data_IF_386113835770
#
_entry.id   IF_386113835770
#
_cell.length_a   1.000
_cell.length_b   1.000
_cell.length_c   1.000
_cell.angle_alpha   90.00
_cell.angle_beta   90.00
_cell.angle_gamma   90.00
#
_symmetry.space_group_name_H-M   'P 1'
#
loop_
_entity.id
_entity.type
_entity.pdbx_description
1 polymer ?
#
# COMPACT_ATOMS: atom_id res chain seq x y z
N UNK A 1 23.46 17.88 -13.72
CA UNK A 1 23.47 17.06 -12.84
C UNK A 1 23.01 15.90 -13.09
N UNK A 2 24.44 15.40 -13.12
CA UNK A 2 24.68 13.61 -13.37
C UNK A 2 23.84 12.46 -12.32
N UNK A 3 23.44 11.79 -12.62
CA UNK A 3 23.37 10.07 -11.64
C UNK A 3 24.45 9.71 -11.29
N UNK A 4 24.62 10.00 -10.25
CA UNK A 4 26.32 9.31 -9.77
C UNK A 4 25.50 8.00 -9.30
N UNK A 5 27.10 6.74 -9.16
CA UNK A 5 26.51 6.00 -8.53
C UNK A 5 26.62 5.57 -6.89
N UNK A 6 27.93 6.50 -6.52
CA UNK A 6 27.95 6.59 -5.47
C UNK A 6 26.68 7.38 -4.56
N UNK A 7 25.85 8.52 -5.60
CA UNK A 7 24.72 9.07 -4.98
C UNK A 7 23.27 8.64 -5.13
N UNK A 8 23.42 7.18 -6.15
CA UNK A 8 22.08 6.46 -6.06
C UNK A 8 22.15 5.85 -4.99
N UNK A 9 23.15 4.94 -4.64
CA UNK A 9 23.62 4.07 -3.34
C UNK A 9 22.68 4.61 -2.17
N UNK A 10 22.89 6.03 -2.18
CA UNK A 10 22.85 6.44 -0.87
C UNK A 10 21.70 7.36 -0.57
N UNK A 11 20.93 7.80 -2.27
CA UNK A 11 19.16 8.08 -1.72
C UNK A 11 18.42 6.80 -1.49
N UNK A 12 18.93 5.50 -1.88
CA UNK A 12 17.98 4.11 -2.03
C UNK A 12 17.72 3.75 -0.47
N UNK A 13 16.09 4.35 -0.61
CA UNK A 13 15.50 4.02 0.81
C UNK A 13 13.96 4.33 0.78
N UNK A 14 13.51 5.91 0.57
CA UNK A 14 11.83 5.81 0.72
C UNK A 14 11.15 5.55 0.18
N UNK A 15 11.59 5.16 -1.52
CA UNK A 15 10.81 5.15 -2.44
C UNK A 15 10.92 3.47 -2.17
N UNK A 16 11.70 2.42 -1.94
CA UNK A 16 11.70 1.44 -1.37
C UNK A 16 10.85 1.01 -0.22
N UNK A 17 10.77 1.65 0.59
CA UNK A 17 10.10 1.80 1.57
C UNK A 17 8.37 1.80 1.42
N UNK A 18 8.16 2.89 0.21
CA UNK A 18 6.90 2.73 0.41
C UNK A 18 6.98 1.53 -0.73
N UNK A 19 7.29 0.92 -1.80
CA UNK A 19 7.24 -0.29 -1.76
C UNK A 19 6.66 -1.33 -0.80
N UNK A 20 7.57 -1.51 0.04
CA UNK A 20 7.21 -2.18 0.97
C UNK A 20 6.09 -1.99 1.68
N UNK A 21 5.97 -0.93 1.83
CA UNK A 21 4.13 -0.77 2.31
C UNK A 21 3.07 -0.90 1.33
N UNK A 22 3.63 -0.83 -0.10
CA UNK A 22 2.88 -0.87 -0.89
C UNK A 22 2.05 -3.06 -1.34
N UNK A 23 3.57 -3.33 -1.51
CA UNK A 23 2.98 -4.71 -1.43
C UNK A 23 3.29 -5.33 -0.41
N UNK A 24 1.44 -5.38 0.00
CA UNK A 24 1.19 -6.45 1.34
C UNK A 24 -0.56 -6.73 0.54
N UNK A 25 -1.23 -6.12 1.37
CA UNK A 25 -3.03 -6.70 0.98
C UNK A 25 -3.41 -6.62 -0.20
N UNK A 26 -2.95 -5.22 -0.79
CA UNK A 26 -3.47 -4.90 -2.44
C UNK A 26 -3.03 -5.93 -3.35
N UNK A 27 -1.17 -6.37 -2.99
CA UNK A 27 -0.97 -7.29 -4.08
C UNK A 27 -1.23 -9.03 -3.38
N UNK A 28 -1.46 -9.64 -2.37
CA UNK A 28 -1.29 -10.66 -2.12
C UNK A 28 -3.00 -10.73 -1.84
N UNK A 29 -3.54 -9.92 -1.73
CA UNK A 29 -5.00 -10.37 -1.56
C UNK A 29 -5.93 -9.66 -2.76
N UNK A 30 -6.06 -8.45 -2.91
CA UNK A 30 -6.77 -7.79 -3.98
C UNK A 30 -6.53 -7.98 -5.82
N UNK A 31 -4.61 -8.28 -5.97
CA UNK A 31 -4.07 -8.90 -6.89
C UNK A 31 -4.62 -9.66 -7.75
N UNK A 32 -4.52 -11.39 -6.64
CA UNK A 32 -4.46 -12.41 -6.55
C UNK A 32 -5.81 -12.90 -6.92
N UNK A 33 -6.54 -12.37 -6.16
CA UNK A 33 -7.87 -12.42 -6.03
C UNK A 33 -8.73 -11.99 -7.55
N UNK A 34 -8.43 -10.73 -8.43
CA UNK A 34 -8.57 -10.14 -9.31
C UNK A 34 -8.43 -11.25 -10.64
N UNK A 35 -7.05 -11.44 -10.31
CA UNK A 35 -6.70 -12.65 -11.38
C UNK A 35 -7.39 -14.03 -10.96
N UNK A 36 -8.19 -14.98 -10.01
CA UNK A 36 -8.43 -15.52 -9.46
C UNK A 36 -10.05 -15.83 -10.11
N UNK A 37 -10.81 -14.57 -10.01
CA UNK A 37 -11.90 -14.04 -10.38
C UNK A 37 -12.36 -13.68 -11.57
N UNK A 38 -11.19 -12.86 -12.46
CA UNK A 38 -11.82 -12.31 -13.63
C UNK A 38 -10.34 -12.79 -14.62
N UNK A 39 -9.54 -13.26 -14.48
CA UNK A 39 -8.30 -14.29 -15.22
C UNK A 39 -7.33 -12.92 -15.87
N UNK A 40 -6.97 -12.30 -16.52
CA UNK A 40 -6.33 -11.47 -17.21
C UNK A 40 -7.19 -9.84 -17.61
N UNK A 41 -8.85 -10.16 -17.26
CA UNK A 41 -9.59 -9.31 -17.29
C UNK A 41 -9.43 -7.62 -16.88
N UNK A 42 -8.72 -7.58 -15.53
CA UNK A 42 -8.46 -6.79 -14.66
C UNK A 42 -7.18 -5.94 -14.47
N UNK A 43 -6.11 -6.95 -15.45
CA UNK A 43 -5.02 -6.17 -15.85
C UNK A 43 -4.60 -4.74 -16.68
N UNK A 44 -5.73 -4.78 -17.23
CA UNK A 44 -5.92 -3.11 -18.25
C UNK A 44 -6.14 -2.32 -17.02
N UNK A 45 -7.32 -2.20 -16.17
CA UNK A 45 -7.26 -1.68 -15.06
C UNK A 45 -6.27 -1.41 -13.75
N UNK A 46 -5.86 -2.41 -13.59
CA UNK A 46 -4.23 -2.29 -12.36
C UNK A 46 -3.30 -1.49 -13.52
N UNK A 47 -3.00 -1.55 -14.72
CA UNK A 47 -2.33 -0.87 -15.02
C UNK A 47 -2.40 0.93 -15.16
N UNK A 48 -4.19 0.94 -15.45
CA UNK A 48 -4.55 1.95 -15.95
C UNK A 48 -4.35 3.30 -14.20
N UNK A 49 -4.97 2.22 -13.42
CA UNK A 49 -5.20 3.19 -11.73
C UNK A 49 -3.28 3.77 -11.36
N UNK A 50 -2.78 2.29 -11.72
CA UNK A 50 -1.11 2.60 -11.12
C UNK A 50 -0.52 3.90 -11.88
N UNK A 51 -0.75 4.07 -13.38
CA UNK A 51 -0.83 5.23 -13.97
C UNK A 51 -1.13 6.38 -13.65
N UNK A 52 -2.72 6.64 -13.70
CA UNK A 52 -3.08 7.55 -12.74
C UNK A 52 -2.95 8.24 -11.41
N UNK A 53 -2.47 7.15 -10.93
CA UNK A 53 -1.63 7.57 -9.25
C UNK A 53 -0.89 8.12 -8.92
N UNK A 54 0.15 7.40 -10.16
CA UNK A 54 2.05 7.59 -10.27
C UNK A 54 2.27 9.20 -9.85
N UNK A 55 1.67 10.53 -10.39
CA UNK A 55 2.36 11.81 -10.63
C UNK A 55 1.53 12.18 -9.05
N UNK A 56 0.67 11.54 -8.35
CA UNK A 56 -0.01 11.67 -6.94
C UNK A 56 1.15 11.38 -6.14
N UNK A 57 1.67 10.03 -6.21
CA UNK A 57 2.51 9.44 -5.42
C UNK A 57 3.73 9.93 -5.28
N UNK A 58 4.29 10.58 -6.79
CA UNK A 58 5.57 11.42 -6.68
C UNK A 58 5.91 12.36 -6.16
N UNK A 59 4.80 13.41 -5.81
CA UNK A 59 4.60 14.59 -5.59
C UNK A 59 5.60 15.08 -4.12
N UNK A 60 5.51 13.77 -3.07
CA UNK A 60 6.30 13.76 -1.55
C UNK A 60 7.74 13.84 -2.30
N UNK A 61 8.04 12.84 -2.80
CA UNK A 61 9.20 13.15 -2.69
C UNK A 61 10.52 13.76 -3.78
N UNK A 62 9.39 14.70 -5.10
CA UNK A 62 9.59 15.73 -5.61
C UNK A 62 9.68 17.07 -5.07
N UNK A 63 8.41 17.20 -4.10
CA UNK A 63 8.32 18.50 -3.75
C UNK A 63 9.36 18.50 -2.28
N UNK A 64 9.99 17.67 -1.90
CA UNK A 64 11.13 17.44 -0.43
C UNK A 64 12.39 17.92 -1.35
N UNK A 65 12.81 16.91 -2.38
CA UNK A 65 13.71 17.21 -3.00
C UNK A 65 14.24 18.58 -3.49
N UNK A 66 13.07 19.47 -4.42
CA UNK A 66 13.12 20.38 -4.67
C UNK A 66 13.33 21.78 -4.18
N UNK A 67 12.54 21.65 -2.56
CA UNK A 67 12.20 22.76 -1.47
C UNK A 67 13.15 22.33 -0.47
N UNK A 68 13.35 21.46 -0.15
CA UNK A 68 13.90 20.61 1.57
C UNK A 68 12.87 21.20 2.27
N UNK A 69 11.79 21.25 2.10
CA UNK A 69 10.89 21.08 3.17
C UNK A 69 9.91 19.83 2.55
N UNK A 70 9.20 19.12 4.21
CA UNK A 70 8.07 18.27 3.73
C UNK A 70 6.95 18.92 3.32
N UNK A 71 6.52 17.38 2.57
CA UNK A 71 4.76 17.92 1.78
C UNK A 71 3.81 18.66 2.92
N UNK A 72 4.32 18.37 4.15
CA UNK A 72 3.47 18.34 4.98
C UNK A 72 3.08 19.98 5.39
N UNK A 73 4.44 20.37 5.35
CA UNK A 73 5.18 22.15 5.51
C UNK A 73 4.63 22.16 4.33
N UNK A 74 4.65 21.51 3.21
CA UNK A 74 3.39 22.40 1.65
C UNK A 74 2.29 22.57 1.28
N UNK A 75 1.69 21.13 2.67
CA UNK A 75 -0.03 21.55 2.85
C UNK A 75 0.11 23.14 3.57
N UNK A 76 0.34 23.31 4.91
CA UNK A 76 0.20 23.94 5.34
C UNK A 76 0.06 25.72 4.80
N UNK A 77 1.51 25.91 4.03
CA UNK A 77 1.73 26.73 3.12
C UNK A 77 1.02 27.16 2.17
N UNK A 78 0.31 26.29 1.33
CA UNK A 78 -0.31 25.97 0.65
C UNK A 78 -2.03 26.61 0.65
N UNK A 79 -2.59 25.90 1.95
CA UNK A 79 -3.79 26.43 2.09
C UNK A 79 -4.11 25.82 3.76
N UNK A 80 -4.53 26.66 4.58
CA UNK A 80 -4.49 26.30 5.93
C UNK A 80 -5.46 25.12 6.50
N UNK A 81 -6.77 24.87 5.47
CA UNK A 81 -7.23 23.77 5.90
C UNK A 81 -6.63 22.44 5.12
N UNK A 82 -5.78 21.92 4.64
CA UNK A 82 -5.04 20.99 4.04
C UNK A 82 -4.20 19.89 5.40
N UNK A 83 -3.90 20.69 6.26
CA UNK A 83 -3.40 20.04 7.51
C UNK A 83 -4.03 19.29 8.36
N UNK A 84 -5.33 19.98 8.72
CA UNK A 84 -6.72 19.62 9.29
C UNK A 84 -7.14 18.41 8.52
N UNK A 85 -7.73 18.39 7.36
CA UNK A 85 -8.27 17.73 6.43
C UNK A 85 -7.58 16.11 7.02
N UNK A 86 -5.91 16.57 6.36
CA UNK A 86 -5.41 15.73 6.43
C UNK A 86 -5.10 14.48 7.71
N UNK A 87 -4.86 15.60 8.57
CA UNK A 87 -5.11 15.01 10.25
C UNK A 87 -6.22 14.36 10.05
N UNK A 88 -7.25 14.60 9.92
CA UNK A 88 -8.84 14.14 10.36
C UNK A 88 -9.08 12.63 9.79
N UNK A 89 -8.83 12.54 8.16
CA UNK A 89 -8.81 11.53 7.20
C UNK A 89 -8.03 10.58 7.91
N UNK A 90 -6.39 10.82 8.11
CA UNK A 90 -5.78 10.38 8.47
C UNK A 90 -5.50 9.00 9.89
N UNK A 91 -6.18 9.78 10.49
CA UNK A 91 -6.38 9.12 12.01
C UNK A 91 -7.51 7.87 11.52
N UNK A 92 -8.57 8.51 10.55
CA UNK A 92 -9.68 7.32 10.78
C UNK A 92 -9.08 6.30 9.76
N UNK A 93 -7.97 6.73 8.77
CA UNK A 93 -7.39 5.70 7.37
C UNK A 93 -6.85 4.85 7.94
N UNK A 94 -5.66 5.73 8.35
CA UNK A 94 -4.61 4.51 9.49
C UNK A 94 -4.63 3.80 10.60
N UNK A 95 -5.87 4.06 11.22
CA UNK A 95 -6.33 3.30 12.61
C UNK A 95 -7.10 1.98 11.74
N UNK A 96 -7.55 2.05 10.67
CA UNK A 96 -8.51 0.92 10.15
C UNK A 96 -7.68 0.23 9.35
N UNK A 97 -6.40 1.00 8.77
CA UNK A 97 -5.20 0.14 7.58
C UNK A 97 -4.17 -0.89 8.57
N UNK A 98 -3.73 -0.23 9.79
CA UNK A 98 -3.15 -0.65 10.97
C UNK A 98 -3.40 -2.04 11.47
N UNK A 99 -5.18 -1.88 11.51
CA UNK A 99 -5.50 -2.90 12.42
C UNK A 99 -6.08 -3.84 10.99
N UNK A 100 -6.45 -3.46 9.75
CA UNK A 100 -6.54 -4.32 8.90
C UNK A 100 -5.11 -4.48 8.07
N UNK A 101 -4.10 -4.86 8.18
CA UNK A 101 -2.83 -5.39 8.02
C UNK A 101 -2.12 -5.71 8.77
N UNK A 102 -2.28 -5.13 9.87
CA UNK A 102 -1.68 -6.13 11.61
C UNK A 102 -2.64 -8.11 11.38
N UNK A 103 -4.20 -7.60 11.05
CA UNK A 103 -4.98 -8.99 11.07
C UNK A 103 -4.31 -9.65 9.83
N UNK A 104 -4.21 -9.08 8.70
CA UNK A 104 -4.25 -9.90 7.59
C UNK A 104 -2.31 -10.90 7.75
N UNK A 105 -1.62 -10.20 9.00
CA UNK A 105 -0.45 -10.67 9.36
C UNK A 105 -1.14 -12.18 10.49
N UNK A 106 -1.73 -11.69 11.25
CA UNK A 106 -2.03 -12.85 12.09
C UNK A 106 -2.88 -13.81 11.54
N UNK A 107 -3.29 -13.57 10.54
CA UNK A 107 -3.71 -14.75 9.91
C UNK A 107 -3.08 -15.62 9.26
N UNK A 108 -1.56 -15.16 8.33
CA UNK A 108 -0.45 -15.59 7.78
C UNK A 108 0.00 -16.03 8.56
N UNK A 109 0.43 -15.91 9.60
CA UNK A 109 1.02 -16.21 10.90
C UNK A 109 0.64 -17.56 11.60
N UNK A 110 -0.53 -18.11 11.28
CA UNK A 110 -1.56 -19.25 11.44
C UNK A 110 -0.87 -20.29 10.63
N UNK A 111 -0.16 -20.23 9.87
CA UNK A 111 0.54 -21.39 8.67
C UNK A 111 1.89 -21.56 9.22
N UNK A 112 2.13 -20.76 10.36
CA UNK A 112 3.86 -21.39 10.81
C UNK A 112 3.10 -22.50 11.84
N UNK A 113 3.41 -23.75 12.14
CA UNK A 113 3.28 -24.66 12.93
C UNK A 113 3.02 -24.34 14.31
N UNK A 114 3.87 -23.58 15.31
CA UNK A 114 4.49 -23.07 16.47
C UNK A 114 3.05 -22.28 16.77
N UNK A 115 2.33 -21.13 15.62
CA UNK A 115 1.03 -20.55 16.13
C UNK A 115 0.07 -21.12 15.44
N UNK A 116 0.18 -22.14 15.28
CA UNK A 116 -1.73 -22.84 13.96
C UNK A 116 -2.47 -23.16 15.29
N UNK A 117 -2.23 -22.87 16.34
CA UNK A 117 -3.52 -23.17 17.70
C UNK A 117 -3.80 -21.74 18.08
N UNK A 118 -3.10 -20.79 17.97
CA UNK A 118 -3.52 -18.99 18.14
C UNK A 118 -4.73 -18.73 17.41
N UNK A 119 -5.87 -17.79 18.07
CA UNK A 119 -6.90 -17.23 17.06
C UNK A 119 -6.22 -15.98 16.41
N UNK A 120 -6.58 -15.79 15.04
CA UNK A 120 -5.74 -14.94 14.58
C UNK A 120 -5.76 -13.28 15.10
N UNK A 121 -6.76 -13.29 15.57
CA UNK A 121 -6.74 -11.77 16.38
C UNK A 121 -5.78 -11.94 17.52
N UNK A 122 -5.69 -13.04 17.81
CA UNK A 122 -4.57 -13.01 19.28
C UNK A 122 -3.31 -12.82 18.88
N UNK A 123 -2.81 -12.92 17.62
CA UNK A 123 -1.46 -13.05 16.73
C UNK A 123 -1.44 -11.67 16.22
N UNK A 124 -2.58 -11.10 15.77
CA UNK A 124 -2.39 -9.35 15.54
C UNK A 124 -2.17 -8.93 16.68
N UNK A 125 -2.58 -8.89 17.54
CA UNK A 125 -2.08 -7.87 18.85
C UNK A 125 -0.55 -8.29 19.06
N UNK A 126 0.28 -9.11 19.23
CA UNK A 126 1.29 -9.46 19.50
C UNK A 126 2.20 -9.20 18.43
N UNK A 127 1.63 -9.04 17.16
CA UNK A 127 2.49 -8.35 15.87
C UNK A 127 2.31 -6.80 16.35
N UNK A 128 1.69 -6.04 16.18
CA UNK A 128 1.43 -4.98 17.00
C UNK A 128 2.45 -4.37 17.75
N UNK A 129 2.37 -5.50 18.77
CA UNK A 129 3.12 -4.80 19.94
C UNK A 129 4.69 -5.16 20.00
N UNK A 130 4.90 -6.34 18.77
CA UNK A 130 6.52 -6.53 18.49
C UNK A 130 6.90 -5.47 17.37
N UNK A 131 5.46 -5.13 16.15
CA UNK A 131 6.27 -3.88 15.03
C UNK A 131 6.26 -2.53 16.06
N UNK A 132 5.41 -2.22 17.42
CA UNK A 132 6.07 -0.91 18.09
C UNK A 132 7.10 -1.28 18.69
N UNK A 133 7.45 -2.29 19.63
CA UNK A 133 9.05 -2.25 19.87
C UNK A 133 10.04 -2.05 19.05
N UNK A 134 9.97 -3.02 17.88
CA UNK A 134 10.79 -2.61 17.02
C UNK A 134 10.87 -1.17 16.66
N UNK A 135 9.91 -0.78 16.60
CA UNK A 135 10.27 1.16 16.01
C UNK A 135 10.95 1.87 17.06
N UNK A 136 10.78 1.74 18.75
CA UNK A 136 10.89 2.24 19.71
C UNK A 136 12.52 1.77 19.74
N UNK A 137 12.85 1.19 19.37
CA UNK A 137 14.00 0.85 19.49
C UNK A 137 14.99 0.83 18.70
N UNK A 138 14.54 0.50 16.99
CA UNK A 138 15.85 0.06 15.72
C UNK A 138 15.25 1.64 14.78
N UNK A 139 14.12 2.34 15.59
CA UNK A 139 13.69 3.81 14.60
C UNK A 139 13.75 3.06 13.15
N UNK A 140 14.17 4.16 12.20
CA UNK A 140 14.06 4.60 10.30
C UNK A 140 15.41 3.15 10.22
N UNK A 141 16.20 2.94 10.99
CA UNK A 141 17.29 1.73 10.47
C UNK A 141 16.54 0.59 10.47
N UNK A 142 15.97 0.04 11.34
CA UNK A 142 15.43 -0.91 11.49
C UNK A 142 14.79 -1.48 10.05
N UNK A 143 13.16 -0.36 10.40
CA UNK A 143 12.62 -0.27 9.35
C UNK A 143 13.05 -0.48 7.40
N UNK A 144 13.78 0.28 7.47
CA UNK A 144 14.50 0.50 6.06
C UNK A 144 15.36 -0.68 6.00
N UNK A 145 15.82 -1.51 6.27
CA UNK A 145 16.48 -2.69 6.22
C UNK A 145 15.78 -3.86 6.39
N UNK A 146 14.43 -4.12 7.07
CA UNK A 146 13.90 -5.33 7.03
C UNK A 146 12.85 -5.06 5.74
N UNK A 147 12.18 -3.84 5.53
CA UNK A 147 10.99 -3.59 4.47
C UNK A 147 12.07 -3.68 3.15
N UNK A 148 13.76 -3.53 3.55
CA UNK A 148 14.17 -3.85 1.63
C UNK A 148 14.82 -5.29 1.54
N UNK A 149 14.87 -6.10 2.52
CA UNK A 149 14.93 -7.58 2.46
C UNK A 149 13.67 -8.08 2.46
N UNK A 150 12.51 -8.06 2.66
CA UNK A 150 11.61 -8.60 2.47
C UNK A 150 11.00 -8.42 1.03
N UNK A 151 10.97 -7.20 0.77
CA UNK A 151 10.38 -6.47 -0.68
C UNK A 151 11.03 -7.48 -1.84
N UNK A 152 12.49 -7.12 -1.01
CA UNK A 152 13.25 -8.29 -2.24
C UNK A 152 13.11 -9.58 -3.01
N UNK A 153 13.05 -10.22 -1.38
CA UNK A 153 13.12 -11.62 -0.93
C UNK A 153 11.51 -11.94 -1.74
N UNK A 154 10.34 -11.39 -1.12
CA UNK A 154 8.71 -11.63 -2.36
C UNK A 154 8.68 -11.16 -3.29
N UNK A 155 9.31 -10.15 -4.19
CA UNK A 155 9.16 -10.32 -5.22
C UNK A 155 9.69 -11.13 -6.52
N UNK A 156 11.00 -11.25 -6.00
CA UNK A 156 12.28 -12.91 -6.25
C UNK A 156 11.25 -13.90 -6.33
N UNK A 157 10.91 -13.89 -5.44
CA UNK A 157 10.18 -15.60 -5.27
C UNK A 157 8.75 -15.48 -6.28
N UNK A 158 8.00 -14.26 -5.95
CA UNK A 158 6.68 -14.26 -6.66
C UNK A 158 6.86 -14.51 -8.31
N UNK A 159 8.21 -13.42 -9.16
CA UNK A 159 8.58 -14.17 -10.39
C UNK A 159 9.00 -15.24 -10.68
N UNK A 160 9.84 -15.97 -9.65
CA UNK A 160 10.18 -17.47 -9.82
C UNK A 160 9.28 -18.14 -10.09
N UNK A 161 8.22 -18.11 -9.76
CA UNK A 161 6.81 -18.75 -9.50
C UNK A 161 6.49 -18.46 -10.47
N UNK A 162 6.09 -17.56 -11.17
CA UNK A 162 5.29 -17.03 -12.38
C UNK A 162 6.34 -17.84 -13.43
N UNK A 163 7.68 -17.81 -13.79
CA UNK A 163 8.23 -18.25 -14.30
C UNK A 163 7.86 -19.67 -14.54
N UNK A 164 8.46 -20.53 -13.56
CA UNK A 164 7.76 -21.78 -13.16
C UNK A 164 6.55 -21.93 -13.45
N UNK A 165 5.76 -21.38 -13.57
CA UNK A 165 3.80 -21.96 -14.33
C UNK A 165 4.15 -21.41 -15.57
N UNK A 166 4.83 -20.69 -16.63
CA UNK A 166 4.97 -20.29 -17.75
C UNK A 166 5.89 -21.79 -18.58
N UNK A 167 6.78 -21.82 -17.74
CA UNK A 167 7.87 -22.95 -18.35
C UNK A 167 6.76 -24.27 -18.38
N UNK A 168 6.05 -24.62 -17.23
CA UNK A 168 5.34 -25.67 -17.55
C UNK A 168 4.56 -25.98 -18.23
N UNK A 169 4.38 -25.19 -19.65
CA UNK A 169 3.39 -24.96 -20.39
C UNK A 169 1.57 -25.43 -19.33
N UNK A 170 1.44 -24.93 -18.43
CA UNK A 170 -0.03 -24.90 -17.91
C UNK A 170 -1.23 -24.47 -18.20
N UNK A 171 -0.84 -23.35 -19.45
CA UNK A 171 -2.08 -22.63 -20.17
C UNK A 171 -2.05 -23.59 -21.27
N UNK A 172 -3.66 -24.29 -21.55
CA UNK A 172 -4.22 -25.01 -22.84
C UNK A 172 -4.69 -23.81 -23.32
N UNK A 173 -4.92 -23.82 -24.78
CA UNK A 173 -5.05 -22.80 -25.60
C UNK A 173 -6.62 -21.90 -25.35
N UNK A 174 -7.64 -23.29 -25.17
CA UNK A 174 -8.88 -22.79 -24.66
C UNK A 174 -8.85 -21.96 -23.22
N UNK A 175 -8.41 -22.58 -22.49
CA UNK A 175 -8.13 -21.91 -20.78
C UNK A 175 -7.35 -20.08 -21.44
N UNK A 176 -6.28 -20.09 -21.93
CA UNK A 176 -5.72 -18.95 -22.31
C UNK A 176 -6.83 -18.21 -22.72
N UNK A 177 -7.89 -18.20 -24.21
CA UNK A 177 -8.79 -17.36 -24.52
C UNK A 177 -9.58 -16.91 -23.23
N UNK A 178 -10.36 -18.09 -22.31
CA UNK A 178 -10.97 -17.65 -20.80
C UNK A 178 -10.69 -16.97 -20.12
N UNK A 179 -8.84 -17.00 -20.06
CA UNK A 179 -8.40 -16.22 -19.13
C UNK A 179 -8.22 -14.52 -19.72
N UNK A 180 -7.99 -14.28 -20.82
CA UNK A 180 -7.65 -13.02 -21.37
C UNK A 180 -9.65 -12.55 -21.80
N UNK A 181 -10.35 -13.32 -22.31
CA UNK A 181 -12.03 -12.88 -22.27
C UNK A 181 -12.75 -13.66 -20.73
N UNK A 182 -12.55 -13.47 -19.77
CA UNK A 182 -13.57 -14.09 -18.33
C UNK A 182 -14.99 -14.14 -18.93
N UNK A 183 -15.27 -15.41 -18.32
CA UNK A 183 -16.69 -15.93 -18.69
C UNK A 183 -17.53 -14.89 -17.73
N UNK A 184 -17.06 -14.48 -16.99
CA UNK A 184 -17.95 -13.62 -15.64
C UNK A 184 -17.11 -11.45 -16.16
N UNK A 185 -17.91 -10.92 -16.60
CA UNK A 185 -17.59 -9.62 -17.00
C UNK A 185 -17.14 -8.64 -15.35
N UNK A 186 -15.75 -8.39 -15.39
CA UNK A 186 -15.32 -7.40 -14.19
C UNK A 186 -16.24 -6.18 -14.03
N UNK A 187 -16.81 -5.58 -15.46
CA UNK A 187 -17.34 -4.59 -15.37
C UNK A 187 -18.58 -4.10 -14.73
N UNK A 188 -19.25 -5.30 -13.96
CA UNK A 188 -21.06 -5.47 -14.06
C UNK A 188 -20.92 -4.06 -12.73
N UNK A 189 -22.22 -3.44 -12.67
CA UNK A 189 -22.06 -2.38 -11.24
C UNK A 189 -21.70 -3.03 -10.00
N UNK A 190 -22.55 -4.73 -9.86
CA UNK A 190 -22.52 -5.61 -8.75
C UNK A 190 -20.86 -5.95 -8.00
N UNK A 191 -19.76 -5.70 -9.68
CA UNK A 191 -18.71 -5.86 -8.83
C UNK A 191 -17.84 -4.59 -8.28
N UNK A 192 -18.66 -3.58 -8.21
CA UNK A 192 -18.32 -2.62 -7.90
C UNK A 192 -17.31 -2.75 -5.82
N UNK A 193 -17.82 -3.33 -5.45
CA UNK A 193 -17.78 -3.65 -3.86
C UNK A 193 -16.50 -4.55 -4.26
N UNK A 194 -15.88 -4.70 -5.06
CA UNK A 194 -14.45 -5.47 -5.36
C UNK A 194 -13.29 -4.51 -6.06
N UNK A 195 -14.13 -3.90 -7.13
CA UNK A 195 -13.42 -3.00 -7.77
C UNK A 195 -12.41 -1.59 -7.30
N UNK A 196 -13.55 -1.05 -6.38
CA UNK A 196 -13.23 0.19 -5.51
C UNK A 196 -12.21 -0.22 -3.99
N UNK A 197 -12.11 -1.25 -3.36
CA UNK A 197 -10.78 -1.11 -2.85
C UNK A 197 -9.92 -2.09 -3.67
N UNK A 198 -9.88 -3.06 -4.54
CA UNK A 198 -8.48 -3.01 -5.46
C UNK A 198 -8.12 -1.68 -5.82
N UNK A 199 -8.98 -1.06 -6.51
CA UNK A 199 -8.38 0.69 -6.50
C UNK A 199 -8.08 1.58 -5.93
N UNK A 200 -8.34 1.15 -4.30
CA UNK A 200 -8.46 1.85 -3.24
C UNK A 200 -6.34 1.55 -2.92
N UNK A 201 -6.04 0.52 -2.60
CA UNK A 201 -4.96 0.30 -2.17
C UNK A 201 -3.79 -0.33 -3.68
N UNK A 202 -4.55 0.21 -4.54
CA UNK A 202 -3.28 -0.25 -5.93
C UNK A 202 -2.76 0.91 -6.29
N UNK A 203 -1.58 1.36 -6.73
CA UNK A 203 -0.47 0.18 -5.43
C UNK A 203 -0.34 0.75 -4.51
N UNK A 204 -0.98 1.77 -3.86
CA UNK A 204 -1.39 2.39 -2.72
C UNK A 204 -2.36 3.17 -2.41
N UNK A 205 -2.67 3.66 -1.14
CA UNK A 205 -3.43 5.03 -1.02
C UNK A 205 -2.51 5.88 -1.19
N UNK A 206 -3.27 7.07 -1.73
CA UNK A 206 -3.21 8.45 -2.29
C UNK A 206 -2.38 9.05 -1.51
N UNK A 207 -3.07 9.07 -0.02
CA UNK A 207 -2.14 9.73 0.86
C UNK A 207 -0.88 9.62 1.45
N UNK A 208 -0.30 8.19 1.18
CA UNK A 208 0.92 7.45 1.50
C UNK A 208 2.07 8.56 0.63
N UNK A 209 2.00 9.65 -0.17
CA UNK A 209 2.36 10.54 -1.07
C UNK A 209 3.66 11.24 -0.05
N UNK A 210 3.18 11.59 1.10
CA UNK A 210 3.59 12.34 2.91
C UNK A 210 4.44 11.53 2.77
N UNK A 211 4.46 9.98 3.09
CA UNK A 211 5.42 9.30 3.98
C UNK A 211 6.58 9.23 2.84
N UNK A 212 7.14 9.21 1.77
CA UNK A 212 8.33 9.12 1.05
C UNK A 212 9.41 10.59 1.56
N UNK A 213 8.57 11.92 1.61
CA UNK A 213 9.01 12.91 2.28
C UNK A 213 9.47 12.90 3.54
N UNK A 214 8.37 12.62 4.42
CA UNK A 214 9.08 12.44 5.83
C UNK A 214 10.38 11.46 6.02
N UNK A 215 10.49 9.92 5.26
CA UNK A 215 11.47 9.22 5.35
C UNK A 215 12.87 9.80 4.66
N UNK A 216 12.49 10.78 3.47
CA UNK A 216 13.95 11.66 3.08
C UNK A 216 15.02 12.28 4.04
N UNK A 217 13.93 12.70 5.15
CA UNK A 217 14.69 13.43 6.40
C UNK A 217 15.52 12.26 6.93
N UNK A 218 15.12 11.21 7.55
CA UNK A 218 15.71 10.21 8.04
C UNK A 218 16.75 9.33 7.39
N UNK A 219 16.50 9.40 6.22
CA UNK A 219 17.37 8.86 5.23
C UNK A 219 18.65 9.58 4.55
N UNK A 220 18.51 10.99 5.08
CA UNK A 220 19.54 11.74 4.66
C UNK A 220 20.80 12.34 6.21
N UNK A 221 19.78 11.96 7.49
CA UNK A 221 20.65 12.00 7.92
C UNK A 221 21.29 10.77 8.13
N UNK A 222 20.54 9.60 8.21
CA UNK A 222 21.26 7.67 8.40
C UNK A 222 22.92 8.23 7.42
N UNK A 223 22.32 8.41 6.06
CA UNK A 223 23.45 8.16 5.06
C UNK A 223 24.82 9.35 5.25
N UNK A 224 24.59 10.41 5.37
CA UNK A 224 25.07 11.37 5.77
C UNK A 224 25.00 12.03 3.99
N UNK A 225 23.80 12.45 3.59
CA UNK A 225 24.06 12.67 2.36
C UNK A 225 22.95 13.04 1.78
N UNK A 226 22.43 14.36 1.12
CA UNK A 226 20.86 14.92 0.67
C UNK A 226 21.28 14.57 -0.71
N UNK A 227 19.96 14.09 -1.12
CA UNK A 227 20.01 13.90 -2.91
C UNK A 227 19.54 14.43 -3.59
N UNK A 228 19.86 14.53 -4.52
CA UNK A 228 18.74 15.64 -5.87
C UNK A 228 17.78 14.83 -5.79
N UNK A 229 17.10 16.50 -6.98
CA UNK A 229 15.71 15.55 -7.65
C UNK A 229 15.86 14.05 -7.93
N UNK A 230 17.13 14.63 -9.30
CA UNK A 230 16.91 13.57 -9.92
C UNK A 230 16.93 11.78 -8.93
N UNK A 231 17.99 11.78 -8.48
CA UNK A 231 18.54 10.78 -7.60
C UNK A 231 16.85 10.27 -6.44
N UNK A 232 16.57 11.20 -6.01
CA UNK A 232 15.30 11.09 -5.00
C UNK A 232 14.22 10.47 -5.96
N UNK A 233 14.12 10.63 -7.33
CA UNK A 233 12.89 10.66 -8.28
C UNK A 233 13.32 9.02 -9.05
N UNK A 234 14.40 8.91 -8.85
CA UNK A 234 15.33 7.22 -9.37
C UNK A 234 14.85 6.09 -8.56
N UNK A 235 14.88 6.75 -6.84
CA UNK A 235 14.51 5.56 -6.06
C UNK A 235 12.98 5.59 -5.53
N UNK A 236 12.21 6.37 -5.93
CA UNK A 236 10.89 6.57 -5.86
C UNK A 236 10.33 5.75 -7.33
N UNK A 237 11.23 5.77 -8.74
CA UNK A 237 10.46 5.26 -9.72
C UNK A 237 11.13 3.73 -9.60
N UNK A 238 12.05 3.48 -9.35
CA UNK A 238 12.39 2.07 -9.04
C UNK A 238 11.33 1.11 -8.05
N UNK A 239 10.96 2.00 -6.67
CA UNK A 239 10.17 1.49 -5.81
C UNK A 239 9.02 1.59 -6.54
N UNK A 240 8.37 2.24 -7.20
CA UNK A 240 7.31 2.72 -7.39
C UNK A 240 7.02 1.07 -8.82
N UNK A 241 8.06 1.10 -9.57
CA UNK A 241 7.90 0.28 -11.06
C UNK A 241 7.95 -1.17 -10.47
N UNK A 242 8.57 -1.37 -9.18
CA UNK A 242 8.99 -2.97 -8.34
C UNK A 242 7.49 -3.30 -8.19
N UNK A 243 6.78 -2.66 -7.40
CA UNK A 243 5.10 -2.58 -7.38
C UNK A 243 4.43 -2.98 -7.81
N UNK A 244 3.93 -2.32 -9.52
CA UNK A 244 3.33 -2.43 -10.68
C UNK A 244 3.85 -3.79 -11.10
N UNK A 245 4.81 -4.30 -11.22
CA UNK A 245 5.72 -5.53 -12.04
C UNK A 245 4.75 -6.71 -10.69
N UNK A 246 5.14 -6.58 -9.56
CA UNK A 246 4.42 -7.43 -8.28
C UNK A 246 2.75 -7.69 -8.45
N UNK A 247 2.28 -6.43 -8.84
CA UNK A 247 0.78 -6.51 -8.55
C UNK A 247 0.57 -7.72 -10.39
N UNK A 248 1.14 -6.84 -11.17
CA UNK A 248 1.21 -8.58 -12.53
C UNK A 248 1.03 -9.21 -12.04
N UNK A 249 2.08 -9.64 -11.48
CA UNK A 249 3.19 -11.21 -11.12
C UNK A 249 1.24 -11.69 -10.27
N UNK A 250 1.21 -11.16 -9.38
CA UNK A 250 0.31 -11.80 -8.46
C UNK A 250 -1.17 -12.21 -9.09
N UNK A 251 -1.52 -11.36 -9.88
CA UNK A 251 -2.94 -11.21 -11.29
C UNK A 251 -2.30 -12.79 -11.71
N UNK A 252 -1.24 -13.00 -12.45
CA UNK A 252 -0.71 -14.25 -13.36
C UNK A 252 -0.78 -15.51 -11.67
N UNK A 253 -0.47 -15.12 -11.21
CA UNK A 253 -0.56 -16.56 -10.26
C UNK A 253 -1.89 -16.57 -10.17
N UNK A 254 -2.80 -15.86 -9.71
CA UNK A 254 -4.42 -16.11 -9.58
C UNK A 254 -4.99 -16.37 -10.85
N UNK A 255 -4.91 -16.16 -11.84
CA UNK A 255 -4.97 -16.44 -12.94
C UNK A 255 -4.80 -17.97 -13.53
N UNK A 256 -3.62 -18.36 -13.71
CA UNK A 256 -3.06 -19.47 -13.84
C UNK A 256 -3.63 -20.64 -12.64
N UNK A 257 -3.56 -20.20 -11.64
CA UNK A 257 -3.82 -21.56 -10.80
C UNK A 257 -5.34 -20.77 -10.23
N UNK A 258 -5.88 -20.34 -9.99
CA UNK A 258 -7.33 -20.69 -9.61
C UNK A 258 -8.46 -20.28 -10.47
N UNK A 259 -8.03 -19.42 -11.46
CA UNK A 259 -9.59 -18.97 -12.39
C UNK A 259 -10.25 -20.40 -13.02
N UNK A 260 -11.15 -20.33 -13.01
CA UNK A 260 -12.35 -21.12 -13.08
C UNK A 260 -12.17 -23.22 -12.49
N UNK A 261 -11.70 -22.84 -11.05
CA UNK A 261 -11.33 -23.96 -10.55
C UNK A 261 -12.45 -24.13 -9.30
N UNK A 262 -13.58 -22.57 -9.23
CA UNK A 262 -14.56 -22.38 -8.41
C UNK A 262 -14.05 -21.91 -6.41
N UNK A 263 -12.90 -22.40 -6.70
CA UNK A 263 -12.24 -21.96 -5.26
C UNK A 263 -11.91 -19.95 -5.20
N UNK A 264 -12.62 -19.30 -4.42
CA UNK A 264 -12.47 -18.14 -4.03
C UNK A 264 -11.08 -17.74 -3.08
N UNK A 265 -10.46 -16.52 -3.50
CA UNK A 265 -9.38 -16.16 -2.83
C UNK A 265 -9.51 -15.83 -0.96
N UNK A 266 -11.18 -15.35 -0.91
CA UNK A 266 -11.65 -14.58 -0.20
C UNK A 266 -13.20 -14.98 0.63
N UNK A 267 -13.13 -16.73 0.20
CA UNK A 267 -14.61 -16.79 0.39
C UNK A 267 -14.32 -18.24 1.54
N UNK A 268 -14.87 -18.00 2.73
CA UNK A 268 -14.84 -18.47 3.91
C UNK A 268 -13.70 -17.29 5.33
N UNK A 269 -13.06 -18.43 5.57
CA UNK A 269 -12.26 -17.41 7.05
C UNK A 269 -10.82 -17.19 6.67
N UNK A 270 -10.04 -16.31 7.30
CA UNK A 270 -8.74 -15.62 7.16
C UNK A 270 -8.10 -16.65 6.88
N UNK A 271 -8.03 -17.61 7.57
CA UNK A 271 -7.11 -19.63 7.50
C UNK A 271 -7.63 -19.79 6.52
N UNK A 272 -8.36 -19.91 5.31
CA UNK A 272 -8.74 -20.44 4.29
C UNK A 272 -7.99 -19.80 3.12
N UNK A 273 -8.08 -18.26 3.22
CA UNK A 273 -7.15 -16.94 2.24
C UNK A 273 -5.82 -17.40 1.98
N UNK A 274 -5.44 -17.83 3.79
CA UNK A 274 -3.61 -18.23 3.79
C UNK A 274 -2.85 -19.84 2.82
N UNK A 275 -4.34 -20.15 3.26
CA UNK A 275 -3.84 -21.56 2.60
C UNK A 275 -3.81 -21.79 1.34
N UNK A 276 -4.89 -20.84 0.46
CA UNK A 276 -4.96 -20.68 -0.76
C UNK A 276 -3.50 -19.94 -1.29
N UNK A 277 -3.35 -18.76 -0.70
CA UNK A 277 -1.89 -17.96 -1.01
C UNK A 277 -1.13 -18.85 -1.07
N UNK A 278 -0.56 -19.92 -0.20
CA UNK A 278 0.21 -21.18 0.47
C UNK A 278 0.18 -21.99 -1.13
N UNK A 279 -1.10 -22.25 -1.56
CA UNK A 279 -1.98 -23.49 -2.84
C UNK A 279 -1.04 -22.93 -3.86
N UNK A 280 -1.20 -21.39 -4.56
CA UNK A 280 -0.72 -21.02 -5.55
C UNK A 280 1.01 -21.15 -5.72
N UNK A 281 1.77 -20.90 -4.39
CA UNK A 281 2.59 -21.40 -4.86
C UNK A 281 3.42 -22.95 -5.02
N UNK A 282 2.66 -23.68 -3.98
CA UNK A 282 3.30 -24.83 -4.15
C UNK A 282 2.56 -25.77 -5.52
N UNK A 283 1.46 -25.24 -5.92
CA UNK A 283 1.59 -25.50 -7.49
C UNK A 283 2.01 -25.28 -8.44
N UNK A 284 2.30 -24.14 -8.37
CA UNK A 284 3.57 -23.25 -9.33
C UNK A 284 4.82 -23.92 -9.49
N UNK A 285 5.46 -24.05 -8.09
CA UNK A 285 6.76 -24.32 -7.48
C UNK A 285 7.04 -25.49 -7.43
N UNK A 286 6.56 -26.17 -6.42
CA UNK A 286 6.12 -27.33 -6.52
C UNK A 286 6.31 -27.69 -4.59
N UNK A 287 5.74 -28.89 -3.92
CA UNK A 287 5.33 -28.82 -2.61
C UNK A 287 6.62 -28.11 -1.44
N UNK A 288 7.71 -28.41 -1.93
CA UNK A 288 9.05 -27.91 -1.33
C UNK A 288 9.03 -26.09 -0.90
N UNK A 289 8.16 -25.32 -1.54
CA UNK A 289 7.86 -23.85 -1.99
C UNK A 289 7.45 -23.74 -0.85
N UNK A 290 6.62 -24.46 -0.13
CA UNK A 290 6.02 -23.95 1.11
C UNK A 290 6.25 -23.57 2.50
N UNK A 291 7.79 -23.83 2.48
CA UNK A 291 8.63 -24.07 3.60
C UNK A 291 9.41 -22.20 3.48
N UNK A 292 9.42 -21.68 2.13
CA UNK A 292 9.59 -20.24 2.09
C UNK A 292 8.67 -19.52 1.77
N UNK A 293 7.41 -19.89 1.25
CA UNK A 293 6.44 -19.07 1.17
C UNK A 293 5.85 -19.01 2.25
N UNK A 294 5.58 -19.43 3.29
CA UNK A 294 4.86 -19.01 4.34
C UNK A 294 5.61 -17.89 5.32
N UNK A 295 7.19 -18.07 5.54
CA UNK A 295 7.45 -17.10 6.44
C UNK A 295 7.78 -15.87 5.20
N UNK A 296 7.95 -15.99 3.82
CA UNK A 296 7.90 -14.92 3.30
C UNK A 296 6.45 -14.31 2.97
N UNK A 297 5.35 -14.38 2.88
CA UNK A 297 4.13 -14.04 2.69
C UNK A 297 3.78 -13.74 4.03
N UNK A 298 4.21 -14.14 5.69
CA UNK A 298 3.90 -13.56 6.98
C UNK A 298 4.99 -12.12 7.06
N UNK A 299 6.37 -12.18 6.11
CA UNK A 299 7.20 -11.33 6.92
C UNK A 299 6.63 -9.89 5.83
N UNK A 300 6.45 -10.10 4.62
CA UNK A 300 5.88 -8.84 3.83
C UNK A 300 4.55 -8.22 4.41
N UNK A 301 3.72 -8.82 4.64
CA UNK A 301 2.88 -8.44 5.78
C UNK A 301 3.03 -7.95 6.76
N UNK A 302 4.22 -8.41 7.67
CA UNK A 302 4.71 -7.97 9.12
C UNK A 302 5.34 -6.39 8.73
N UNK A 303 6.04 -6.50 7.18
CA UNK A 303 6.99 -5.23 6.83
C UNK A 303 5.59 -4.46 6.80
N UNK A 304 4.97 -4.22 5.68
CA UNK A 304 3.65 -3.51 5.45
C UNK A 304 2.89 -2.96 6.99
N UNK A 305 3.00 -4.02 7.91
CA UNK A 305 2.42 -3.44 9.18
C UNK A 305 3.07 -2.66 9.81
N UNK A 306 4.50 -2.93 10.02
CA UNK A 306 5.62 -2.27 10.28
C UNK A 306 5.99 -0.89 9.75
N UNK A 307 5.64 -0.17 8.70
CA UNK A 307 5.55 0.48 7.89
C UNK A 307 4.58 1.48 8.34
N UNK A 308 3.17 0.96 8.16
CA UNK A 308 1.87 1.89 8.65
C UNK A 308 1.89 2.01 9.99
N UNK A 309 2.96 1.13 10.93
CA UNK A 309 2.85 1.82 12.40
C UNK A 309 3.86 2.73 12.58
N UNK A 310 4.92 3.14 11.67
CA UNK A 310 5.51 4.36 11.71
C UNK A 310 5.09 5.21 11.24
N UNK A 311 4.83 4.89 9.76
CA UNK A 311 4.60 6.48 8.53
C UNK A 311 3.29 7.11 9.44
N UNK A 312 1.47 6.42 9.82
CA UNK A 312 0.80 7.32 10.09
C UNK A 312 0.90 8.11 11.40
N UNK A 313 1.63 7.78 12.12
CA UNK A 313 2.14 7.86 13.91
C UNK A 313 3.68 9.43 13.40
N UNK A 314 3.94 8.95 12.09
CA UNK A 314 4.99 9.93 12.23
C UNK A 314 4.51 11.34 11.32
N UNK A 315 3.39 10.92 10.71
CA UNK A 315 3.16 12.05 9.71
C UNK A 315 2.03 13.20 11.00
N UNK A 316 1.06 12.52 11.53
CA UNK A 316 0.25 13.26 12.18
C UNK A 316 0.80 13.39 13.69
N UNK A 317 2.14 13.19 13.98
CA UNK A 317 3.64 13.76 14.79
C UNK A 317 3.71 14.99 14.23
N UNK A 318 4.16 14.68 13.08
CA UNK A 318 4.53 16.00 12.47
C UNK A 318 3.77 17.24 12.43
N UNK A 319 2.58 16.82 11.61
CA UNK A 319 1.25 17.73 11.77
C UNK A 319 0.97 18.24 13.13
N UNK A 320 1.14 17.49 14.15
CA UNK A 320 0.79 18.23 15.35
C UNK A 320 1.75 19.10 15.60
N UNK A 321 3.01 18.92 15.56
CA UNK A 321 4.08 20.21 15.38
C UNK A 321 4.14 21.14 14.80
N UNK A 322 3.81 21.03 13.44
CA UNK A 322 3.69 21.92 12.62
C UNK A 322 2.38 22.88 13.10
N UNK A 323 1.06 22.84 13.07
CA UNK A 323 -0.19 22.97 13.80
C UNK A 323 0.79 23.99 15.15
N UNK A 324 0.91 23.83 16.28
CA UNK A 324 1.83 24.35 17.09
C UNK A 324 2.51 25.06 17.04
N UNK A 325 3.33 25.04 15.82
CA UNK A 325 4.70 25.84 15.19
C UNK A 325 5.69 25.46 16.36
N UNK A 326 6.14 24.51 16.62
CA UNK A 326 7.13 23.97 17.20
C UNK A 326 8.25 23.01 17.16
N UNK A 327 7.96 22.98 15.65
CA UNK A 327 9.05 22.61 15.09
C UNK A 327 8.74 22.12 13.71
N UNK A 328 9.70 21.72 13.16
CA UNK A 328 9.62 22.01 11.43
C UNK A 328 9.13 20.32 10.95
N UNK A 329 8.98 19.68 11.94
CA UNK A 329 8.51 18.21 11.14
C UNK A 329 9.43 17.18 10.71
N UNK A 330 10.22 17.30 11.19
CA UNK A 330 11.41 16.27 10.90
C UNK A 330 12.18 15.36 11.94
N UNK A 331 11.49 15.02 12.61
CA UNK A 331 11.94 14.36 13.87
C UNK A 331 13.00 14.07 14.49
N UNK A 332 13.84 15.19 14.52
CA UNK A 332 14.62 15.64 15.02
C UNK A 332 15.04 16.45 16.56
N UNK A 333 13.92 16.23 17.12
CA UNK A 333 14.27 17.05 18.37
C UNK A 333 13.51 15.68 19.61
N UNK A 334 13.93 15.55 20.68
CA UNK A 334 13.39 14.85 21.90
C UNK A 334 11.59 14.85 21.96
N UNK A 335 11.53 16.31 21.63
CA UNK A 335 9.72 16.51 21.90
C UNK A 335 8.85 16.11 20.27
N UNK A 336 9.49 15.48 19.64
CA UNK A 336 8.94 15.09 18.47
C UNK A 336 9.05 13.52 18.24
N UNK A 337 10.06 13.00 19.05
CA UNK A 337 10.22 11.87 19.68
C UNK A 337 9.05 11.15 20.66
N UNK A 338 9.07 11.70 21.31
CA UNK A 338 7.61 11.83 22.37
C UNK A 338 6.40 11.55 21.60
N UNK A 339 6.17 12.73 20.87
CA UNK A 339 4.98 13.06 19.98
C UNK A 339 4.95 11.83 19.40
N UNK A 340 5.69 11.12 18.74
CA UNK A 340 5.63 9.90 17.43
C UNK A 340 5.39 8.57 18.12
N UNK A 341 6.09 8.47 19.34
CA UNK A 341 6.42 7.45 20.22
C UNK A 341 4.07 7.48 20.69
N UNK A 342 4.01 8.84 21.51
CA UNK A 342 2.31 8.83 21.50
C UNK A 342 1.71 7.92 20.95
N UNK A 343 1.61 8.89 20.11
CA UNK A 343 0.89 8.62 18.61
C UNK A 343 0.89 7.28 18.07
N UNK A 344 1.86 6.43 18.11
CA UNK A 344 1.85 5.36 17.68
C UNK A 344 1.34 4.50 18.73
N UNK A 345 1.35 4.54 20.16
CA UNK A 345 0.74 3.87 21.53
C UNK A 345 -0.52 4.09 21.26
N UNK A 346 -1.11 5.54 20.63
CA UNK A 346 -3.05 5.09 20.64
C UNK A 346 -3.27 4.50 19.15
N UNK A 347 -2.27 4.84 18.12
CA UNK A 347 -2.61 4.09 17.12
C UNK A 347 -3.03 2.71 17.30
N UNK A 348 -2.07 1.90 18.14
CA UNK A 348 -1.82 0.46 18.53
C UNK A 348 -3.10 0.45 19.90
N UNK A 349 -3.40 0.97 20.08
CA UNK A 349 -4.28 1.30 20.71
C UNK A 349 -5.78 0.99 20.51
N UNK A 350 -6.33 1.73 19.25
CA UNK A 350 -7.71 2.49 18.78
C UNK A 350 -7.83 1.47 17.87
N UNK A 351 -6.60 0.84 16.71
CA UNK A 351 -6.60 -0.24 15.67
C UNK A 351 -7.25 -1.72 16.69
N UNK A 352 -6.74 -2.06 18.20
CA UNK A 352 -7.01 -3.33 18.52
C UNK A 352 -8.45 -2.91 19.37
N UNK A 353 -8.73 -1.84 19.03
CA UNK A 353 -10.37 -1.62 19.58
C UNK A 353 -11.23 -1.91 18.57
N UNK A 354 -10.47 -1.38 16.87
CA UNK A 354 -11.32 -1.35 16.19
C UNK A 354 -11.53 -2.89 15.99
N UNK A 355 -10.34 -3.59 15.73
CA UNK A 355 -10.50 -5.30 15.48
C UNK A 355 -11.41 -6.32 17.01
N UNK A 356 -11.55 -5.63 17.96
CA UNK A 356 -12.45 -6.06 18.81
C UNK A 356 -13.64 -6.18 18.79
N UNK A 357 -13.88 -4.58 18.20
CA UNK A 357 -15.13 -4.20 17.57
C UNK A 357 -15.59 -5.05 16.70
N UNK A 358 -14.75 -4.85 15.53
CA UNK A 358 -14.65 -5.96 14.54
C UNK A 358 -15.74 -7.55 14.71
N UNK A 359 -14.54 -8.22 15.38
CA UNK A 359 -14.58 -9.40 16.44
C UNK A 359 -15.93 -9.72 16.70
N UNK A 360 -16.74 -8.62 17.63
CA UNK A 360 -17.68 -8.77 18.39
C UNK A 360 -18.85 -8.50 17.84
N UNK A 361 -18.81 -7.67 16.25
CA UNK A 361 -20.18 -6.95 15.59
C UNK A 361 -19.98 -8.49 14.82
N UNK A 362 -19.03 -9.76 14.40
CA UNK A 362 -19.38 -10.54 13.65
C UNK A 362 -18.36 -10.29 12.43
N UNK A 363 -17.80 -9.11 11.78
CA UNK A 363 -16.89 -8.51 10.99
C UNK A 363 -16.16 -9.71 10.16
N UNK A 364 -16.03 -10.25 9.56
CA UNK A 364 -15.14 -11.21 8.51
C UNK A 364 -13.74 -10.48 8.14
N UNK A 365 -12.58 -11.16 8.32
CA UNK A 365 -11.36 -10.91 7.52
C UNK A 365 -11.39 -9.56 6.33
N UNK A 366 -12.82 -10.27 5.32
CA UNK A 366 -12.58 -9.22 4.09
C UNK A 366 -13.71 -8.40 4.16
N UNK A 367 -14.32 -8.28 4.93
CA UNK A 367 -15.26 -7.11 5.04
C UNK A 367 -14.15 -6.01 5.38
N UNK A 368 -13.81 -6.23 6.72
CA UNK A 368 -13.13 -4.97 7.16
C UNK A 368 -12.45 -4.74 6.52
N UNK A 369 -11.12 -5.73 5.80
CA UNK A 369 -9.90 -5.35 5.24
C UNK A 369 -10.29 -4.54 3.82
N UNK A 370 -11.16 -4.77 2.81
CA UNK A 370 -12.17 -4.04 2.08
C UNK A 370 -12.78 -2.92 2.31
N UNK A 371 -13.49 -2.94 3.63
CA UNK A 371 -14.07 -2.12 3.81
C UNK A 371 -12.45 -0.72 4.12
N UNK A 372 -11.74 -0.71 4.72
CA UNK A 372 -10.04 0.16 4.88
C UNK A 372 -9.74 0.20 3.44
N UNK A 373 -9.83 -0.93 2.79
CA UNK A 373 -9.69 -0.42 1.17
C UNK A 373 -10.45 0.84 0.55
N UNK A 374 -11.57 0.47 0.74
CA UNK A 374 -12.60 1.16 0.17
C UNK A 374 -12.64 2.94 0.83
N UNK A 375 -12.29 2.82 2.18
CA UNK A 375 -12.27 3.95 3.04
C UNK A 375 -11.08 4.89 2.07
N UNK A 376 -9.74 4.43 2.08
CA UNK A 376 -8.67 4.72 0.78
C UNK A 376 -8.89 5.44 -0.25
N UNK A 377 -9.82 4.39 -0.77
CA UNK A 377 -10.80 5.11 -2.09
C UNK A 377 -11.04 6.57 -2.44
N UNK A 378 -12.18 5.79 -1.34
CA UNK A 378 -13.51 7.34 -1.05
C UNK A 378 -12.71 8.85 -0.60
N UNK A 379 -11.52 8.60 -0.32
CA UNK A 379 -10.59 9.98 0.70
C UNK A 379 -9.49 10.25 -1.25
N UNK A 380 -9.08 9.19 -1.84
CA UNK A 380 -8.29 9.55 -3.04
C UNK A 380 -8.07 10.90 -3.52
N UNK A 381 -9.32 11.53 -4.34
CA UNK A 381 -9.78 12.35 -4.80
C UNK A 381 -8.85 13.76 -3.71
N UNK A 382 -9.53 13.78 -2.93
CA UNK A 382 -9.14 14.92 -1.81
C UNK A 382 -7.53 15.20 -1.36
N UNK A 383 -6.63 14.04 -1.69
CA UNK A 383 -5.05 13.81 -1.32
C UNK A 383 -4.88 13.97 -2.57
N UNK A 384 -5.07 13.58 -3.93
CA UNK A 384 -4.73 13.57 -4.90
C UNK A 384 -4.65 15.59 -5.21
N UNK A 385 -6.12 16.02 -5.39
CA UNK A 385 -6.35 17.14 -5.40
C UNK A 385 -5.28 18.46 -4.68
N UNK A 386 -5.14 17.81 -3.19
CA UNK A 386 -4.11 18.61 -2.52
C UNK A 386 -2.61 18.00 -2.83
N UNK A 387 -2.36 17.50 -3.00
CA UNK A 387 -0.66 16.92 -3.64
C UNK A 387 -0.60 17.61 -5.33
N UNK A 388 -1.75 17.80 -6.09
CA UNK A 388 -1.62 18.52 -7.39
C UNK A 388 -1.31 19.61 -7.32
N UNK A 389 -2.50 20.24 -6.29
CA UNK A 389 -2.09 22.11 -5.83
C UNK A 389 -1.09 22.59 -5.37
N UNK A 390 -0.15 21.39 -4.75
CA UNK A 390 0.63 22.07 -3.76
C UNK A 390 1.88 21.84 -4.62
N UNK A 391 2.00 20.88 -6.15
CA UNK A 391 3.08 20.91 -6.35
C UNK A 391 3.44 21.72 -7.43
N UNK A 392 2.23 22.32 -7.78
CA UNK A 392 2.37 23.25 -9.01
C UNK A 392 2.14 24.34 -8.56
N UNK A 393 2.44 25.08 -6.88
CA UNK A 393 2.25 26.08 -6.73
C UNK A 393 3.71 27.11 -7.09
N UNK A 394 3.49 27.92 -6.39
CA UNK A 394 4.68 29.25 -6.30
C UNK A 394 5.79 28.69 -5.55
N UNK A 395 5.15 27.74 -4.07
CA UNK A 395 6.18 27.27 -3.21
C UNK A 395 7.38 26.19 -4.10
N UNK A 396 6.97 25.66 -5.65
CA UNK A 396 8.03 24.91 -6.00
C UNK A 396 8.86 25.60 -7.25
N UNK A 397 10.41 25.23 -6.86
CA UNK A 397 10.46 26.03 -8.12
C UNK A 397 10.18 25.91 -9.45
N UNK A 398 10.21 26.47 -10.61
CA UNK A 398 8.70 26.68 -11.64
C UNK A 398 9.92 25.27 -12.38
N UNK A 399 11.31 25.41 -12.58
CA UNK A 399 11.60 24.01 -13.24
C UNK A 399 11.56 22.28 -12.66
N UNK A 400 10.46 22.50 -11.53
CA UNK A 400 10.53 21.34 -10.91
C UNK A 400 9.08 21.32 -10.76
N UNK A 401 8.13 22.01 -11.25
CA UNK A 401 7.01 21.91 -11.42
C UNK A 401 6.37 20.81 -11.97
N UNK A 402 5.33 19.93 -12.38
CA UNK A 402 4.88 19.33 -13.12
C UNK A 402 4.68 19.86 -14.77
N UNK A 403 5.05 19.13 -15.45
CA UNK A 403 5.33 19.55 -16.98
C UNK A 403 3.83 19.30 -17.63
N UNK A 404 3.35 19.81 -18.44
CA UNK A 404 1.95 19.38 -19.30
C UNK A 404 1.68 18.28 -19.13
N UNK A 405 2.47 17.01 -19.69
CA UNK A 405 2.18 15.41 -19.43
C UNK A 405 1.69 14.84 -18.18
N UNK A 406 2.76 15.48 -16.88
CA UNK A 406 2.05 14.65 -15.64
C UNK A 406 0.84 15.52 -15.24
N UNK A 407 0.61 16.68 -15.66
CA UNK A 407 -0.61 17.84 -14.98
C UNK A 407 -1.91 17.01 -16.04
N UNK A 408 -1.53 16.68 -17.21
CA UNK A 408 -2.58 16.50 -17.49
C UNK A 408 -3.06 15.01 -17.04
N UNK A 409 -1.99 14.12 -16.88
CA UNK A 409 -2.31 12.57 -15.76
C UNK A 409 -2.41 12.91 -14.45
N UNK A 410 -2.34 14.07 -13.69
CA UNK A 410 -3.16 14.20 -12.80
C UNK A 410 -4.52 14.62 -12.75
N UNK A 411 -4.64 15.27 -14.11
CA UNK A 411 -6.13 15.62 -14.01
C UNK A 411 -7.25 14.38 -14.39
N UNK A 412 -6.57 13.72 -15.61
CA UNK A 412 -7.65 12.36 -15.52
C UNK A 412 -7.80 11.71 -14.87
N UNK A 413 -6.70 11.28 -13.81
CA UNK A 413 -6.18 10.98 -12.44
C UNK A 413 -7.32 11.42 -11.32
N UNK A 414 -7.62 12.61 -11.30
CA UNK A 414 -8.51 13.26 -10.04
C UNK A 414 -10.07 13.14 -10.70
N UNK A 415 -10.02 13.21 -12.37
CA UNK A 415 -11.73 13.10 -12.54
C UNK A 415 -12.11 11.51 -12.63
N UNK A 416 -11.00 10.63 -12.75
CA UNK A 416 -11.09 8.57 -12.79
C UNK A 416 -11.41 8.76 -11.35
N UNK A 417 -10.53 9.10 -10.27
CA UNK A 417 -10.94 8.89 -9.00
C UNK A 417 -12.19 9.63 -8.78
N UNK A 418 -12.65 10.80 -8.67
CA UNK A 418 -14.07 11.50 -8.12
C UNK A 418 -15.10 10.46 -9.20
N UNK A 419 -15.08 10.45 -9.90
CA UNK A 419 -16.14 9.55 -10.85
C UNK A 419 -15.94 8.27 -10.41
N UNK A 420 -15.42 7.47 -9.91
CA UNK A 420 -15.92 6.24 -9.80
C UNK A 420 -16.27 6.30 -8.03
N UNK A 421 -15.64 7.41 -7.28
CA UNK A 421 -16.44 7.57 -6.20
C UNK A 421 -17.61 8.18 -6.05
N UNK A 422 -18.35 8.80 -6.82
CA UNK A 422 -19.53 9.19 -6.92
C UNK A 422 -20.45 8.03 -7.64
N UNK A 423 -19.74 7.12 -8.52
CA UNK A 423 -20.84 6.33 -8.93
C UNK A 423 -20.71 5.03 -7.88
N UNK A 424 -19.82 4.72 -7.08
CA UNK A 424 -19.67 3.65 -5.93
C UNK A 424 -20.51 4.42 -4.75
N UNK A 425 -20.92 5.39 -4.57
CA UNK A 425 -21.76 6.51 -3.27
C UNK A 425 -23.32 6.02 -3.69
N UNK A 426 -23.51 6.06 -5.25
CA UNK A 426 -24.83 6.52 -5.93
C UNK A 426 -25.29 4.97 -6.00
N UNK A 427 -24.13 3.71 -5.98
CA UNK A 427 -24.50 2.33 -6.28
C UNK A 427 -24.87 1.79 -4.68
N UNK A 428 -24.43 2.38 -4.13
CA UNK A 428 -24.41 2.00 -2.28
C UNK A 428 -26.01 2.96 -2.01
N UNK A 429 -26.32 3.75 -2.08
CA UNK A 429 -27.50 4.66 -1.73
C UNK A 429 -29.08 4.20 -2.67
N UNK A 430 -28.61 4.22 -4.05
CA UNK A 430 -29.78 3.99 -4.88
C UNK A 430 -29.71 2.33 -5.44
N UNK A 431 -28.97 1.04 -4.97
CA UNK A 431 -29.27 -0.02 -5.62
C UNK A 431 -29.01 -0.51 -7.12
N UNK A 432 -28.17 0.49 -7.93
CA UNK A 432 -28.20 0.97 -8.83
C UNK A 432 -27.80 -0.75 -9.46
N UNK A 433 -26.77 -1.37 -8.50
CA UNK A 433 -26.21 -2.78 -9.38
C UNK A 433 -27.31 -4.00 -9.22
N UNK A 434 -28.33 -3.88 -8.28
CA UNK A 434 -29.37 -4.77 -8.64
C UNK A 434 -30.57 -4.54 -9.49
N UNK A 435 -30.54 -3.75 -10.54
CA UNK A 435 -31.39 -3.17 -11.26
C UNK A 435 -31.48 -4.21 -12.75
N UNK A 436 -30.21 -5.50 -12.43
CA UNK A 436 -29.98 -6.01 -13.80
C UNK A 436 -30.24 -7.29 -13.54
#
# INVERSE_FOLDING_TARGET
MYLSKQGIQKSLGPGILLAGAAIGGSHLLSSTTAGARFGFGLVGLILVINLLKYPFLLVGTRFTSSTGKSLLEGFKERNPLYLPIFLIVSLITGTFTIAAVSFVSGVLLTNIPLFSNFPPMDLSIGILVVCGLILLVGEYRALDRISKFLVSLLTSLTLFAVISLLTKGSINESLGMSLIEPEISPWKLSNLSFLIPLMGWMPCPVELCVWPSLWMFSRAKDSDYKPNVRESEFDFNLGYLITVITAIFFVTLGAITMYGTGDEMLSGSGVFFAQNLIRLYTTSIGVWSKWIIIPASFAAMFSTTLTCLDAYPRSISSIQGLLKGTDKGHMESASERTRFRNWMIMHIFVSLLALLIAKSGGIGIKDFVFGAMTGSFLTAPIFAWMAMDTINSDLVPSKHRFGLLLRSICWMGLIFLTAFCLLFIANSFFGLGTLN
#
